data_IF_809556893711
#
_entry.id   IF_809556893711
#
_cell.length_a   1.000
_cell.length_b   1.000
_cell.length_c   1.000
_cell.angle_alpha   90.00
_cell.angle_beta   90.00
_cell.angle_gamma   90.00
#
_symmetry.space_group_name_H-M   'P 1'
#
loop_
_entity.id
_entity.type
_entity.pdbx_description
1 polymer ?
#
# COMPACT_ATOMS: atom_id res chain seq x y z
N UNK A 1 9.66 31.71 33.02
CA UNK A 1 9.62 30.55 32.42
C UNK A 1 9.49 30.89 31.54
N UNK A 2 10.67 30.94 30.57
CA UNK A 2 10.34 30.73 29.09
C UNK A 2 10.10 29.71 28.47
N UNK A 3 9.34 29.56 27.36
CA UNK A 3 8.75 28.83 27.03
C UNK A 3 9.39 28.23 26.23
N UNK A 4 9.71 26.92 25.64
CA UNK A 4 11.08 26.49 25.06
C UNK A 4 10.60 26.26 23.20
N UNK A 5 10.18 27.33 23.00
CA UNK A 5 9.61 26.99 21.36
C UNK A 5 8.01 26.91 21.39
N UNK A 6 7.59 26.93 22.66
CA UNK A 6 5.83 26.38 22.75
C UNK A 6 5.22 27.51 23.03
N UNK A 7 3.99 27.83 22.05
CA UNK A 7 2.94 28.89 22.19
C UNK A 7 1.86 28.07 22.61
N UNK A 8 0.59 28.31 22.70
CA UNK A 8 -0.61 27.94 23.07
C UNK A 8 -1.62 28.68 22.11
N UNK A 9 -2.56 28.10 20.96
CA UNK A 9 -3.17 28.42 20.41
C UNK A 9 -4.79 27.99 21.02
N UNK A 10 -5.52 29.34 20.79
CA UNK A 10 -7.25 29.46 21.18
C UNK A 10 -7.85 28.27 20.38
N UNK A 11 -8.60 27.36 20.84
CA UNK A 11 -9.81 26.75 20.10
C UNK A 11 -10.53 27.44 19.01
N UNK A 12 -10.42 28.52 19.28
CA UNK A 12 -11.21 29.30 18.12
C UNK A 12 -10.66 29.78 17.46
N UNK A 13 -8.84 29.44 17.18
CA UNK A 13 -8.29 29.64 15.79
C UNK A 13 -8.17 28.35 14.84
N UNK A 14 -8.94 27.15 14.96
CA UNK A 14 -8.88 25.88 14.23
C UNK A 14 -9.28 26.44 12.66
N UNK A 15 -9.71 27.29 12.76
CA UNK A 15 -9.54 27.93 10.98
C UNK A 15 -8.19 28.17 9.87
N UNK A 16 -7.35 28.27 11.20
CA UNK A 16 -5.86 28.31 11.36
C UNK A 16 -5.39 26.70 10.54
N UNK A 17 -5.96 25.40 11.00
CA UNK A 17 -5.53 24.40 10.82
C UNK A 17 -6.15 23.99 9.29
N UNK A 18 -5.22 23.91 8.74
CA UNK A 18 -5.56 22.97 7.21
C UNK A 18 -5.66 21.97 6.91
N UNK A 19 -4.35 21.33 7.46
CA UNK A 19 -4.31 19.94 7.66
C UNK A 19 -3.47 19.27 8.67
N UNK A 20 -4.48 18.36 8.86
CA UNK A 20 -3.56 17.91 10.07
C UNK A 20 -2.99 16.08 9.34
N UNK A 21 -1.74 15.64 10.03
CA UNK A 21 -1.03 14.64 9.86
C UNK A 21 -0.60 13.89 11.40
N UNK A 22 -0.92 12.93 12.14
CA UNK A 22 -0.83 11.93 12.57
C UNK A 22 0.32 11.29 12.59
N UNK A 23 1.52 10.80 12.79
CA UNK A 23 2.54 9.58 12.34
C UNK A 23 2.60 8.74 12.90
N UNK A 24 2.61 7.47 12.47
CA UNK A 24 3.27 6.79 13.66
C UNK A 24 4.24 5.88 13.51
N UNK A 25 5.69 5.46 13.87
CA UNK A 25 6.79 5.22 13.74
C UNK A 25 7.26 3.68 13.90
N UNK A 26 7.90 3.20 13.14
CA UNK A 26 8.79 2.06 13.83
C UNK A 26 10.19 2.19 13.79
N UNK A 27 11.02 1.10 14.55
CA UNK A 27 12.49 1.08 14.50
C UNK A 27 13.01 1.27 13.81
N UNK A 28 14.54 1.64 12.84
CA UNK A 28 14.39 2.03 11.70
C UNK A 28 15.46 0.18 11.25
N UNK A 29 15.49 -0.69 12.05
CA UNK A 29 15.87 -1.74 11.86
C UNK A 29 14.76 -2.72 11.38
N UNK A 30 13.25 -2.87 11.59
CA UNK A 30 12.22 -3.30 11.73
C UNK A 30 12.62 -3.71 9.94
N UNK A 31 12.91 -2.99 9.21
CA UNK A 31 12.84 -3.66 7.97
C UNK A 31 14.40 -3.12 7.19
N UNK A 32 14.62 -4.27 6.51
CA UNK A 32 15.87 -4.06 5.81
C UNK A 32 16.06 -3.49 4.24
N UNK A 33 14.98 -3.81 3.45
CA UNK A 33 14.76 -3.31 2.42
C UNK A 33 13.14 -3.05 2.03
N UNK A 34 12.60 -2.29 1.37
CA UNK A 34 11.56 -1.88 0.76
C UNK A 34 11.40 -1.86 -0.91
N UNK A 35 10.67 -2.24 -0.81
CA UNK A 35 10.26 -2.41 -2.49
C UNK A 35 9.09 -1.44 -2.81
N UNK A 36 9.03 -0.50 -3.66
CA UNK A 36 8.25 0.80 -3.95
C UNK A 36 8.46 1.94 -5.33
N UNK A 37 7.21 2.35 -6.23
CA UNK A 37 7.86 2.66 -7.77
C UNK A 37 6.89 3.85 -7.23
N UNK A 38 6.64 4.83 -6.17
CA UNK A 38 5.80 5.80 -5.68
C UNK A 38 6.40 6.86 -4.97
N UNK A 39 7.60 7.57 -5.69
CA UNK A 39 8.20 9.02 -6.17
C UNK A 39 6.86 9.92 -6.06
N UNK A 40 6.08 10.24 -7.02
CA UNK A 40 4.76 11.03 -7.03
C UNK A 40 3.59 10.19 -7.05
N UNK A 41 2.96 11.16 -6.19
CA UNK A 41 1.82 9.56 -5.70
C UNK A 41 0.43 10.65 -5.72
N UNK A 42 -0.59 9.86 -6.24
CA UNK A 42 -1.92 10.78 -6.05
C UNK A 42 -2.90 9.45 -6.42
N UNK A 43 -4.10 10.10 -5.19
CA UNK A 43 -5.27 9.50 -5.09
C UNK A 43 -6.48 9.69 -6.41
N UNK A 44 -5.98 10.59 -6.91
CA UNK A 44 -7.10 11.01 -8.72
C UNK A 44 -6.56 10.60 -9.62
N UNK A 45 -5.75 9.59 -9.42
CA UNK A 45 -4.54 8.97 -11.12
C UNK A 45 -5.62 8.17 -11.90
N UNK A 46 -6.36 7.32 -10.67
CA UNK A 46 -7.35 6.46 -11.24
C UNK A 46 -8.51 6.51 -10.10
N UNK A 47 -8.80 7.64 -9.98
CA UNK A 47 -10.05 8.18 -9.27
C UNK A 47 -11.49 7.77 -10.41
N UNK A 48 -11.97 6.57 -9.92
CA UNK A 48 -13.26 6.26 -10.27
C UNK A 48 -14.62 7.17 -8.90
N UNK A 49 -15.19 7.62 -9.79
CA UNK A 49 -16.65 8.04 -9.05
C UNK A 49 -17.33 6.60 -8.87
N UNK A 50 -18.14 6.76 -7.85
CA UNK A 50 -19.20 6.09 -7.48
C UNK A 50 -18.24 4.22 -6.85
N UNK A 51 -17.59 4.31 -6.94
CA UNK A 51 -17.04 2.99 -6.88
C UNK A 51 -16.91 2.56 -5.02
N UNK A 52 -17.48 1.45 -4.38
CA UNK A 52 -17.66 0.71 -3.18
C UNK A 52 -16.05 -0.46 -3.70
N UNK A 53 -15.51 -0.94 -4.65
CA UNK A 53 -14.46 -1.64 -4.39
C UNK A 53 -13.30 -1.10 -5.44
N UNK A 54 -12.62 -1.50 -5.14
CA UNK A 54 -11.19 -1.14 -6.13
C UNK A 54 -9.98 -2.35 -5.61
N UNK A 55 -9.41 -2.53 -7.11
CA UNK A 55 -8.26 -3.41 -6.73
C UNK A 55 -7.09 -2.92 -7.33
N UNK A 56 -5.31 -2.90 -6.98
CA UNK A 56 -4.40 -2.84 -7.65
C UNK A 56 -3.34 -3.80 -7.14
N UNK A 57 -2.52 -3.63 -7.68
CA UNK A 57 -1.80 -4.42 -8.19
C UNK A 57 -0.10 -3.73 -8.36
N UNK A 58 0.87 -4.10 -7.77
CA UNK A 58 2.51 -4.10 -8.13
C UNK A 58 3.57 -5.74 -8.46
N UNK A 59 3.94 -5.41 -9.60
CA UNK A 59 4.96 -6.33 -9.65
C UNK A 59 6.62 -6.02 -9.06
N UNK A 60 7.13 -7.11 -8.39
CA UNK A 60 8.48 -5.99 -8.19
C UNK A 60 9.22 -7.27 -8.32
N UNK A 61 10.70 -6.96 -9.12
CA UNK A 61 12.05 -8.10 -9.19
C UNK A 61 12.39 -8.10 -7.97
N UNK A 62 12.40 -9.71 -7.26
CA UNK A 62 13.62 -9.54 -6.37
C UNK A 62 14.61 -9.09 -6.71
N UNK A 63 15.57 -7.94 -5.78
CA UNK A 63 16.63 -7.63 -6.38
C UNK A 63 17.60 -7.78 -4.92
N UNK A 64 17.15 -8.33 -3.71
CA UNK A 64 18.11 -7.89 -2.73
C UNK A 64 18.81 -9.78 -2.31
N UNK A 65 17.80 -10.76 -2.68
CA UNK A 65 18.26 -12.07 -2.30
C UNK A 65 19.76 -12.26 -3.10
N UNK A 66 19.97 -13.33 -2.77
CA UNK A 66 21.46 -13.79 -3.36
C UNK A 66 21.89 -15.47 -2.69
N UNK A 67 22.86 -16.09 -3.04
CA UNK A 67 23.18 -17.45 -2.34
C UNK A 67 23.77 -17.24 -1.23
N UNK A 68 23.83 -16.01 -0.42
CA UNK A 68 24.21 -15.66 1.12
C UNK A 68 23.03 -15.04 2.07
N UNK A 69 21.96 -14.55 1.14
CA UNK A 69 20.93 -14.04 1.81
C UNK A 69 19.43 -14.14 0.98
N UNK A 70 18.96 -14.32 2.43
CA UNK A 70 17.51 -14.95 2.16
C UNK A 70 16.72 -13.86 1.88
N UNK A 71 15.80 -12.90 0.98
CA UNK A 71 14.92 -11.97 1.27
C UNK A 71 13.49 -13.04 1.64
N UNK A 72 12.76 -12.14 3.02
CA UNK A 72 11.46 -12.55 3.32
C UNK A 72 10.68 -11.20 2.83
N UNK A 73 9.43 -11.31 2.44
CA UNK A 73 8.16 -10.65 2.56
C UNK A 73 7.86 -10.81 4.00
N UNK A 74 7.54 -9.54 4.29
CA UNK A 74 6.61 -9.54 6.07
C UNK A 74 6.06 -8.94 6.05
N UNK A 75 5.57 -7.32 5.40
CA UNK A 75 4.48 -6.79 5.61
C UNK A 75 4.27 -6.09 4.03
N UNK A 76 2.97 -5.35 3.89
CA UNK A 76 2.83 -4.70 2.84
C UNK A 76 2.37 -3.04 3.32
N UNK A 77 3.03 -2.09 2.18
CA UNK A 77 2.47 -0.91 2.55
C UNK A 77 1.60 -0.22 1.93
N UNK A 78 0.40 0.50 1.72
CA UNK A 78 -0.61 1.09 0.74
C UNK A 78 -1.10 2.50 1.09
N UNK A 79 -1.11 3.17 0.18
CA UNK A 79 -2.25 4.31 1.05
C UNK A 79 -3.35 4.18 0.42
N UNK A 80 -4.66 4.49 1.13
CA UNK A 80 -5.76 4.63 1.19
C UNK A 80 -6.85 5.58 1.27
N UNK A 81 -7.85 5.72 0.88
CA UNK A 81 -9.18 6.62 1.51
C UNK A 81 -10.39 5.75 1.32
N UNK A 82 -11.21 6.06 2.46
CA UNK A 82 -12.30 5.00 2.58
C UNK A 82 -12.95 4.83 3.81
N UNK A 83 -14.10 4.37 4.36
CA UNK A 83 -14.32 4.08 5.75
C UNK A 83 -14.83 2.42 6.00
N UNK A 84 -14.42 2.20 7.09
CA UNK A 84 -14.42 0.45 7.56
C UNK A 84 -14.31 -0.26 5.90
N UNK A 85 -13.11 -0.22 5.80
CA UNK A 85 -12.13 -1.07 4.25
C UNK A 85 -12.19 -2.69 5.20
N UNK A 86 -12.74 -3.66 4.17
CA UNK A 86 -12.23 -4.91 4.23
C UNK A 86 -10.58 -4.48 2.93
N UNK A 87 -9.83 -5.16 3.41
CA UNK A 87 -8.55 -5.53 2.06
C UNK A 87 -8.45 -6.65 1.98
N UNK A 88 -8.11 -7.34 0.88
CA UNK A 88 -7.69 -8.72 0.43
C UNK A 88 -6.68 -8.58 -0.34
N UNK A 89 -5.77 -8.99 0.40
CA UNK A 89 -4.18 -9.40 -0.07
C UNK A 89 -4.38 -10.23 -0.51
N UNK A 90 -3.81 -10.37 -2.20
CA UNK A 90 -2.81 -11.86 -2.78
C UNK A 90 -1.37 -11.64 -2.75
N UNK A 91 -0.77 -12.60 -2.89
CA UNK A 91 0.47 -12.20 -3.47
C UNK A 91 0.81 -13.83 -4.10
N UNK A 92 1.44 -13.12 -5.37
CA UNK A 92 2.27 -14.14 -6.60
C UNK A 92 3.65 -14.60 -6.35
N UNK A 93 4.36 -15.50 -6.61
CA UNK A 93 5.55 -15.42 -6.87
C UNK A 93 5.91 -16.38 -8.35
N UNK A 94 7.17 -15.77 -9.31
CA UNK A 94 7.32 -16.48 -10.42
C UNK A 94 8.94 -16.24 -10.46
N UNK A 95 9.17 -17.61 -11.40
CA UNK A 95 10.97 -17.43 -11.66
C UNK A 95 11.34 -16.66 -12.54
N UNK A 96 10.42 -16.10 -13.37
CA UNK A 96 10.49 -15.06 -14.29
C UNK A 96 9.79 -14.05 -14.32
N UNK A 97 9.84 -13.32 -15.37
CA UNK A 97 9.55 -11.88 -15.28
C UNK A 97 7.63 -11.98 -15.72
N UNK A 98 7.27 -11.94 -14.91
CA UNK A 98 5.13 -11.69 -14.74
C UNK A 98 4.83 -10.53 -15.88
N UNK A 99 3.90 -11.39 -16.67
CA UNK A 99 3.20 -10.41 -17.85
C UNK A 99 1.64 -10.18 -17.54
N UNK A 100 1.16 -10.18 -16.18
CA UNK A 100 0.48 -9.85 -15.87
C UNK A 100 0.59 -10.19 -13.63
N UNK A 101 -0.13 -9.44 -13.25
CA UNK A 101 -0.65 -9.58 -11.87
C UNK A 101 -0.51 -11.06 -11.10
N UNK A 102 -1.28 -11.95 -11.51
CA UNK A 102 -1.63 -13.11 -11.26
C UNK A 102 -0.47 -14.14 -11.79
N UNK A 103 -0.05 -13.89 -12.87
CA UNK A 103 1.27 -14.73 -13.71
C UNK A 103 2.07 -15.19 -12.69
N UNK A 104 2.09 -16.40 -11.74
CA UNK A 104 2.70 -16.83 -11.09
C UNK A 104 1.78 -18.08 -9.97
N UNK A 105 3.19 -18.90 -9.29
CA UNK A 105 2.33 -19.55 -7.98
C UNK A 105 1.48 -18.44 -6.99
N UNK A 106 0.11 -18.35 -6.63
CA UNK A 106 -0.03 -17.68 -5.25
C UNK A 106 0.14 -18.46 -3.89
N UNK A 107 1.14 -17.54 -3.18
CA UNK A 107 2.23 -17.86 -2.17
C UNK A 107 1.10 -18.07 -0.84
N UNK A 108 -0.02 -16.55 -1.07
CA UNK A 108 -0.48 -15.89 0.24
C UNK A 108 -2.19 -15.25 -0.31
N UNK A 109 -2.88 -15.49 0.18
CA UNK A 109 -4.22 -14.60 0.53
C UNK A 109 -4.89 -14.40 1.95
N UNK A 110 -4.44 -13.22 2.14
CA UNK A 110 -5.06 -12.77 3.39
C UNK A 110 -6.17 -11.59 3.35
N UNK A 111 -7.03 -11.73 4.42
CA UNK A 111 -7.78 -10.58 4.68
C UNK A 111 -7.94 -9.80 5.86
N UNK A 112 -7.59 -8.65 5.79
CA UNK A 112 -7.34 -7.94 7.15
C UNK A 112 -9.09 -6.94 7.38
N UNK A 113 -9.26 -6.02 8.41
CA UNK A 113 -10.52 -5.12 8.75
C UNK A 113 -9.33 -3.99 8.75
N UNK A 114 -10.09 -2.57 8.11
CA UNK A 114 -9.00 -1.66 8.33
C UNK A 114 -10.14 -0.27 8.76
N UNK A 115 -10.12 -0.53 10.30
CA UNK A 115 -10.77 0.85 10.96
C UNK A 115 -10.83 2.12 10.47
N UNK A 116 -10.52 2.94 9.52
CA UNK A 116 -10.44 4.12 9.24
C UNK A 116 -11.66 4.63 9.28
N UNK A 117 -11.01 6.08 9.13
CA UNK A 117 -12.39 7.37 9.55
C UNK A 117 -12.55 7.94 8.30
N UNK A 118 -12.45 7.44 6.81
CA UNK A 118 -12.88 7.86 5.79
C UNK A 118 -11.83 8.38 4.90
N UNK A 119 -10.98 9.22 6.07
CA UNK A 119 -9.61 10.01 5.83
C UNK A 119 -8.51 9.45 4.89
N UNK A 120 -7.84 9.84 4.18
CA UNK A 120 -6.76 9.45 3.89
C UNK A 120 -5.24 9.01 4.48
N UNK A 121 -5.02 8.03 4.36
CA UNK A 121 -4.25 7.45 5.53
C UNK A 121 -2.84 6.31 4.89
N UNK A 122 -2.15 6.08 5.09
CA UNK A 122 -0.68 4.84 5.15
C UNK A 122 -0.92 3.73 5.66
N UNK A 123 -1.07 2.78 5.44
CA UNK A 123 -1.54 1.24 5.79
C UNK A 123 -0.08 0.38 6.30
N UNK A 124 0.42 -0.19 6.83
CA UNK A 124 0.98 -0.98 6.91
C UNK A 124 0.48 -2.23 7.32
N UNK A 125 0.71 -3.48 6.63
CA UNK A 125 -0.31 -5.21 7.20
C UNK A 125 0.82 -5.70 7.02
N UNK A 126 1.11 -6.33 8.59
CA UNK A 126 1.72 -7.27 8.45
C UNK A 126 1.16 -8.61 8.02
N UNK A 127 1.96 -9.67 7.25
CA UNK A 127 1.34 -10.94 6.47
C UNK A 127 1.37 -11.96 7.77
N UNK A 128 0.61 -12.67 7.66
CA UNK A 128 0.03 -13.59 8.55
C UNK A 128 1.14 -14.69 8.40
N UNK A 129 2.14 -14.76 7.13
CA UNK A 129 3.45 -16.14 7.31
C UNK A 129 4.32 -14.68 5.94
N UNK A 130 5.88 -15.36 6.40
CA UNK A 130 6.75 -14.91 5.95
C UNK A 130 6.65 -15.62 4.26
N UNK A 131 6.73 -14.54 3.22
CA UNK A 131 7.10 -15.65 1.83
C UNK A 131 8.70 -15.19 1.89
N UNK A 132 9.14 -16.28 1.52
CA UNK A 132 10.70 -16.63 1.10
C UNK A 132 10.45 -16.21 -0.63
N UNK A 133 11.76 -15.09 -0.84
CA UNK A 133 11.88 -14.57 -1.99
C UNK A 133 13.57 -14.73 -2.57
N UNK A 134 13.65 -15.33 -3.53
CA UNK A 134 14.35 -15.66 -4.13
C UNK A 134 14.78 -15.12 -5.34
N UNK A 135 16.51 -14.97 -5.46
CA UNK A 135 17.08 -14.34 -6.46
C UNK A 135 16.90 -14.73 -7.79
N UNK A 136 16.34 -13.45 -8.95
CA UNK A 136 15.68 -14.01 -9.96
C UNK A 136 14.25 -13.77 -10.38
N UNK A 137 13.53 -14.20 -8.59
CA UNK A 137 12.57 -14.07 -8.75
C UNK A 137 11.70 -12.39 -8.76
N UNK A 138 10.29 -12.82 -9.43
CA UNK A 138 9.16 -12.03 -9.48
C UNK A 138 8.06 -12.18 -8.47
N UNK A 139 8.24 -10.69 -7.98
CA UNK A 139 6.44 -11.43 -7.16
C UNK A 139 5.68 -9.97 -7.23
N UNK A 140 4.53 -10.32 -7.07
CA UNK A 140 3.12 -9.64 -7.31
C UNK A 140 2.38 -9.52 -6.43
N UNK A 141 1.87 -8.09 -5.59
CA UNK A 141 1.43 -8.07 -4.34
C UNK A 141 0.03 -6.74 -5.36
N UNK A 142 -1.40 -8.15 -5.15
CA UNK A 142 -2.68 -7.14 -5.48
C UNK A 142 -3.44 -7.35 -3.99
N UNK A 143 -3.88 -5.83 -4.35
CA UNK A 143 -4.80 -5.43 -2.65
C UNK A 143 -6.14 -5.23 -3.71
N UNK A 144 -6.89 -6.02 -3.11
CA UNK A 144 -8.62 -5.75 -3.14
C UNK A 144 -9.09 -4.97 -2.27
N UNK A 145 -9.62 -4.25 -2.26
CA UNK A 145 -10.19 -3.28 -1.21
C UNK A 145 -11.67 -2.86 -1.42
N UNK A 146 -12.61 -3.39 -0.46
CA UNK A 146 -13.96 -3.44 -0.06
C UNK A 146 -14.64 -2.44 0.59
N UNK A 147 -15.20 -1.16 0.54
CA UNK A 147 -16.08 -0.38 1.67
C UNK A 147 -16.87 -0.87 1.92
N UNK A 148 -17.49 -0.98 3.07
CA UNK A 148 -18.85 -1.32 3.65
C UNK A 148 -19.37 -0.07 3.56
N UNK A 149 -18.73 1.29 3.79
CA UNK A 149 -19.91 2.16 3.87
C UNK A 149 -20.38 2.77 2.41
N UNK A 150 -21.05 3.86 2.74
CA UNK A 150 -21.35 4.70 1.87
C UNK A 150 -20.48 5.53 0.92
N UNK A 151 -19.25 5.76 1.75
CA UNK A 151 -18.13 6.18 0.69
C UNK A 151 -17.31 5.64 -0.28
N UNK A 152 -16.78 6.69 -1.60
CA UNK A 152 -16.06 5.69 -2.01
C UNK A 152 -14.66 5.43 -1.75
N UNK A 153 -14.19 4.38 -2.21
CA UNK A 153 -12.97 4.07 -1.52
C UNK A 153 -12.00 4.13 -3.10
N UNK A 154 -10.67 4.85 -2.49
CA UNK A 154 -9.31 5.04 -3.21
C UNK A 154 -8.10 4.56 -2.70
N UNK A 155 -7.03 3.95 -3.54
CA UNK A 155 -5.99 3.78 -3.40
C UNK A 155 -5.35 4.65 -4.17
N UNK A 156 -4.16 4.86 -3.47
CA UNK A 156 -3.05 5.63 -4.15
C UNK A 156 -1.99 5.16 -5.22
N UNK A 157 -2.12 5.52 -6.59
CA UNK A 157 -1.42 4.81 -7.05
C UNK A 157 -0.07 6.25 -7.58
N UNK A 158 1.13 5.46 -8.00
CA UNK A 158 2.42 6.18 -9.11
C UNK A 158 1.92 6.97 -10.22
N UNK A 159 2.05 7.94 -10.28
CA UNK A 159 2.08 8.87 -11.56
C UNK A 159 2.99 9.09 -12.51
N UNK A 160 4.21 8.05 -11.97
CA UNK A 160 5.29 7.70 -12.50
C UNK A 160 5.30 6.65 -13.85
N UNK A 161 5.20 6.88 -14.86
CA UNK A 161 5.33 5.41 -16.30
C UNK A 161 6.49 5.00 -16.04
N UNK A 162 6.89 4.66 -14.90
CA UNK A 162 8.13 3.83 -14.93
C UNK A 162 7.95 2.68 -14.96
N UNK A 163 7.70 1.89 -16.16
CA UNK A 163 7.35 0.82 -16.63
C UNK A 163 6.28 -0.31 -15.77
N UNK A 164 5.50 -0.20 -16.25
CA UNK A 164 4.65 -1.43 -16.88
C UNK A 164 4.18 -2.76 -16.29
N UNK A 165 4.77 -2.62 -14.53
CA UNK A 165 4.28 -3.28 -13.34
C UNK A 165 3.65 -2.62 -12.17
N UNK A 166 2.56 -1.78 -12.54
CA UNK A 166 1.53 -0.92 -11.63
C UNK A 166 0.59 -1.38 -12.29
N UNK A 167 -0.42 -1.88 -12.02
CA UNK A 167 -1.88 -2.62 -12.32
C UNK A 167 -3.63 -2.22 -11.72
N UNK A 168 -3.86 -1.67 -12.68
CA UNK A 168 -5.27 -1.27 -12.07
C UNK A 168 -6.25 -2.46 -12.53
N UNK A 169 -7.37 -3.38 -11.55
CA UNK A 169 -8.24 -4.07 -12.33
C UNK A 169 -9.53 -2.84 -12.45
N UNK A 170 -9.84 -2.98 -14.20
CA UNK A 170 -10.92 -2.34 -14.01
C UNK A 170 -12.02 -3.57 -15.52
N UNK A 171 -13.04 -3.75 -15.02
CA UNK A 171 -14.48 -4.41 -15.70
C UNK A 171 -13.84 -6.15 -15.66
N UNK A 172 -12.74 -6.50 -14.48
CA UNK A 172 -12.08 -7.62 -14.24
C UNK A 172 -11.02 -7.77 -15.90
N UNK A 173 -10.36 -6.66 -15.67
CA UNK A 173 -8.69 -6.61 -17.11
C UNK A 173 -7.70 -5.75 -16.34
N UNK A 174 -6.62 -6.51 -16.41
CA UNK A 174 -5.38 -5.83 -15.64
C UNK A 174 -4.85 -5.15 -16.87
#
# INVERSE_FOLDING_TARGET
>A
MHSQGYFILSYDSLDLIQELMAVEVEKNDAYKNTYYYDTKNSFSLFATLDTKERTMANIFPVKKANDEVVEKLKSINFALRGLNITAEIKIYVKDSLMSNPEDGELKLTQRVQIPNSGEKGFYTIDLDKEIILNKGQYFSIIVDVTNEGEKVVDLMASGETREILSFYKYKNEW
#
